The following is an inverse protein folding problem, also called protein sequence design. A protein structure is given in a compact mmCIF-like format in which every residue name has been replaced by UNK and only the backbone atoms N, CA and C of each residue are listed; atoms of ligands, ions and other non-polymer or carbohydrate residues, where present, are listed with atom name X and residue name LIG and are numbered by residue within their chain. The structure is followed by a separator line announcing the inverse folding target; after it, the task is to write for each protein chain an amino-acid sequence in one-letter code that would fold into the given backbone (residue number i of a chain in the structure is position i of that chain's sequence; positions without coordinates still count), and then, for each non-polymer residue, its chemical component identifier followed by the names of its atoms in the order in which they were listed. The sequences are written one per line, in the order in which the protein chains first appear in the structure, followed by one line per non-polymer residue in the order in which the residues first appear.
data_IF_930964167186
#
_entry.id   IF_930964167186
#
_cell.length_a   1.000
_cell.length_b   1.000
_cell.length_c   1.000
_cell.angle_alpha   90.00
_cell.angle_beta   90.00
_cell.angle_gamma   90.00
#
_symmetry.space_group_name_H-M   'P 1'
#
loop_
_entity.id
_entity.type
_entity.pdbx_description
1 polymer ?
#
# COMPACT_ATOMS: atom_id res chain seq x y z
N UNK A 1 22.66 26.04 -11.81
CA UNK A 1 21.78 25.69 -13.19
C UNK A 1 22.40 27.04 -13.83
N UNK A 2 22.62 26.84 -14.77
CA UNK A 2 22.86 27.69 -16.15
C UNK A 2 21.16 27.94 -17.04
N UNK A 3 21.47 28.91 -17.86
CA UNK A 3 20.31 29.48 -18.49
C UNK A 3 20.21 27.91 -19.81
N UNK A 4 21.17 27.90 -20.52
CA UNK A 4 21.51 26.60 -20.98
C UNK A 4 21.08 25.18 -20.53
N UNK A 5 21.39 24.94 -19.49
CA UNK A 5 20.54 23.86 -18.44
C UNK A 5 18.85 24.18 -18.51
N UNK A 6 18.62 25.11 -17.89
CA UNK A 6 17.07 25.15 -17.82
C UNK A 6 16.22 25.17 -19.21
N UNK A 7 16.83 25.58 -20.28
CA UNK A 7 16.10 25.50 -21.61
C UNK A 7 16.82 24.14 -21.95
N UNK A 8 17.18 22.83 -21.84
CA UNK A 8 17.28 21.88 -21.86
C UNK A 8 16.55 20.72 -21.00
N UNK A 9 16.05 21.38 -20.34
CA UNK A 9 14.85 21.02 -18.93
C UNK A 9 14.10 19.91 -20.05
N UNK A 10 13.51 18.56 -19.84
CA UNK A 10 12.82 18.02 -20.11
C UNK A 10 11.53 18.54 -19.97
N UNK A 11 10.25 18.93 -21.15
CA UNK A 11 8.94 19.06 -20.82
C UNK A 11 8.18 17.81 -20.86
N UNK A 12 7.48 17.61 -19.51
CA UNK A 12 6.69 16.54 -19.46
C UNK A 12 5.14 16.98 -19.52
N UNK A 13 4.48 15.47 -20.07
CA UNK A 13 3.46 15.71 -20.94
C UNK A 13 2.04 16.04 -19.61
N UNK A 14 1.15 17.00 -19.88
CA UNK A 14 -0.01 17.32 -18.97
C UNK A 14 -1.49 16.61 -19.83
N UNK A 15 -1.80 15.84 -19.51
CA UNK A 15 -3.02 15.07 -19.33
C UNK A 15 -4.12 15.27 -18.74
N UNK A 16 -4.38 16.22 -18.28
CA UNK A 16 -5.36 16.95 -17.05
C UNK A 16 -7.05 15.87 -17.44
N UNK A 17 -7.11 15.00 -16.50
CA UNK A 17 -9.01 14.36 -16.92
C UNK A 17 -9.38 14.58 -15.68
N UNK A 18 -11.06 14.88 -15.50
CA UNK A 18 -11.46 14.87 -14.51
C UNK A 18 -12.81 13.75 -14.27
N UNK A 19 -12.51 12.72 -13.30
CA UNK A 19 -13.54 11.87 -12.82
C UNK A 19 -14.70 12.21 -12.66
N UNK A 20 -15.64 11.56 -13.67
CA UNK A 20 -17.27 12.29 -13.83
C UNK A 20 -18.13 11.72 -12.48
N UNK A 21 -17.54 10.76 -11.37
CA UNK A 21 -18.02 10.31 -10.17
C UNK A 21 -17.73 11.43 -9.48
N UNK A 22 -16.44 11.64 -8.83
CA UNK A 22 -16.09 12.55 -7.67
C UNK A 22 -15.86 13.83 -8.11
N UNK A 23 -15.54 14.17 -9.76
CA UNK A 23 -14.94 15.75 -9.85
C UNK A 23 -13.73 15.62 -9.34
N UNK A 24 -12.45 14.87 -9.17
CA UNK A 24 -11.16 15.10 -9.12
C UNK A 24 -10.64 15.18 -10.09
N UNK A 25 -9.48 16.30 -10.42
CA UNK A 25 -9.15 16.24 -11.83
C UNK A 25 -7.67 15.74 -11.25
N UNK A 26 -7.02 14.67 -12.58
CA UNK A 26 -5.58 14.36 -12.25
C UNK A 26 -5.46 14.24 -13.69
N UNK A 27 -3.58 14.42 -13.26
CA UNK A 27 -2.37 14.35 -14.88
C UNK A 27 -2.67 13.07 -15.18
N UNK A 28 -3.08 12.36 -16.08
CA UNK A 28 -3.49 10.85 -16.32
C UNK A 28 -1.57 10.24 -16.81
N UNK A 29 -0.99 11.06 -17.58
CA UNK A 29 0.58 11.08 -18.06
C UNK A 29 1.09 11.31 -17.08
N UNK A 30 0.84 11.35 -15.42
CA UNK A 30 1.75 11.82 -14.56
C UNK A 30 2.34 10.18 -13.95
N UNK A 31 4.34 10.76 -14.11
CA UNK A 31 5.27 9.68 -13.65
C UNK A 31 5.88 10.31 -12.62
N UNK A 32 5.76 9.87 -11.26
CA UNK A 32 6.03 9.75 -10.02
C UNK A 32 7.79 9.76 -9.86
N UNK A 33 8.59 9.16 -10.93
CA UNK A 33 9.64 8.46 -11.14
C UNK A 33 9.97 10.20 -11.52
N UNK A 34 9.65 11.08 -12.12
CA UNK A 34 10.16 11.96 -12.90
C UNK A 34 10.56 13.41 -12.29
N UNK A 35 9.77 13.30 -11.15
CA UNK A 35 9.58 14.01 -9.80
C UNK A 35 9.84 13.40 -8.45
N UNK A 36 11.19 13.40 -7.99
CA UNK A 36 11.04 11.91 -6.98
C UNK A 36 11.40 13.29 -5.76
N UNK A 37 10.31 13.80 -5.30
CA UNK A 37 10.30 14.86 -3.58
C UNK A 37 11.09 14.26 -2.85
N UNK A 38 11.54 12.87 -2.92
CA UNK A 38 12.29 12.92 -1.77
C UNK A 38 13.33 12.70 -2.09
N UNK A 39 14.31 13.51 -3.59
CA UNK A 39 15.64 13.42 -3.45
C UNK A 39 15.80 15.03 -3.95
N UNK A 40 15.00 15.52 -4.45
CA UNK A 40 14.70 16.69 -4.58
C UNK A 40 13.54 17.82 -3.84
N UNK A 41 13.48 18.11 -3.44
CA UNK A 41 12.11 18.61 -2.36
C UNK A 41 11.85 20.05 -3.21
N UNK A 42 10.74 20.46 -4.07
CA UNK A 42 10.25 21.30 -4.59
C UNK A 42 9.61 22.28 -3.22
N UNK A 43 10.68 23.25 -2.66
CA UNK A 43 9.68 24.06 -1.17
C UNK A 43 8.63 25.33 -1.71
N UNK A 44 7.80 25.26 -1.02
CA UNK A 44 7.03 26.37 -1.14
C UNK A 44 7.42 27.32 -0.64
N UNK A 45 8.27 28.26 -1.41
CA UNK A 45 8.63 29.74 -0.39
C UNK A 45 7.59 30.92 -0.65
N UNK A 46 6.40 30.39 0.05
CA UNK A 46 5.12 31.77 0.62
C UNK A 46 5.68 32.74 1.90
N UNK A 47 5.93 33.43 1.59
CA UNK A 47 7.02 34.54 2.43
C UNK A 47 5.69 35.59 2.98
N UNK A 48 4.74 35.70 2.26
CA UNK A 48 3.62 36.89 2.07
C UNK A 48 3.09 36.86 3.53
N UNK A 49 2.54 38.39 4.16
CA UNK A 49 1.87 38.66 5.07
C UNK A 49 0.66 37.76 5.35
N UNK A 50 0.09 37.90 3.80
CA UNK A 50 -1.02 36.78 4.16
C UNK A 50 -1.32 35.35 4.35
N UNK A 51 -0.15 35.17 3.77
CA UNK A 51 -0.02 33.76 3.91
C UNK A 51 0.40 33.53 5.34
N UNK A 52 1.42 34.21 5.82
CA UNK A 52 1.01 34.03 7.49
C UNK A 52 0.21 34.37 8.12
N UNK A 53 -0.64 35.52 8.82
CA UNK A 53 -1.85 35.25 8.69
C UNK A 53 -2.76 34.44 8.81
N UNK A 54 -2.62 33.52 7.55
CA UNK A 54 -3.83 31.86 7.09
C UNK A 54 -3.16 31.18 8.24
N UNK A 55 -1.84 31.16 8.17
CA UNK A 55 -1.03 30.00 8.86
C UNK A 55 -1.40 29.94 10.65
N UNK A 56 -1.51 31.51 11.18
CA UNK A 56 -1.50 31.44 12.55
C UNK A 56 -2.69 31.50 12.73
N UNK A 57 -4.51 31.94 12.10
CA UNK A 57 -5.34 31.95 12.43
C UNK A 57 -5.93 29.80 12.29
N UNK A 58 -4.91 28.67 11.24
CA UNK A 58 -5.22 27.78 10.76
C UNK A 58 -4.55 27.30 12.44
N UNK A 59 -3.59 27.45 12.50
CA UNK A 59 -2.70 27.15 14.24
C UNK A 59 -3.48 27.06 15.14
N UNK A 60 -4.11 28.60 15.60
CA UNK A 60 -4.84 28.87 16.46
C UNK A 60 -6.31 27.81 16.82
N UNK A 61 -7.35 28.33 15.58
CA UNK A 61 -8.37 27.19 15.26
C UNK A 61 -8.21 25.53 15.53
N UNK A 62 -6.66 25.48 14.95
CA UNK A 62 -6.59 24.00 15.66
C UNK A 62 -6.14 23.76 17.12
N UNK A 63 -5.33 24.43 17.89
CA UNK A 63 -5.19 24.17 19.21
C UNK A 63 -6.45 24.79 20.05
N UNK A 64 -7.18 25.22 19.33
CA UNK A 64 -8.69 25.42 20.35
C UNK A 64 -9.24 23.76 20.73
N UNK A 65 -8.90 22.87 19.51
CA UNK A 65 -9.94 21.73 19.63
C UNK A 65 -8.85 20.57 20.07
N UNK A 66 -7.69 21.02 20.88
CA UNK A 66 -6.76 19.97 20.77
C UNK A 66 -7.08 19.86 22.72
N UNK A 67 -6.48 19.41 23.28
CA UNK A 67 -6.34 19.22 24.90
C UNK A 67 -4.86 20.04 24.98
N UNK A 68 -4.62 19.94 26.60
CA UNK A 68 -3.51 21.47 26.79
C UNK A 68 -2.24 20.81 26.70
N UNK A 69 -2.31 19.09 26.54
CA UNK A 69 -0.80 18.70 25.94
C UNK A 69 -0.87 18.34 24.97
N UNK A 70 -1.25 18.17 23.93
CA UNK A 70 -1.61 17.40 22.66
C UNK A 70 -0.08 16.91 21.84
N UNK A 71 -0.44 15.94 21.28
CA UNK A 71 0.83 15.39 20.64
C UNK A 71 0.15 15.51 19.25
N UNK A 72 1.14 16.53 18.36
CA UNK A 72 0.65 16.49 16.91
C UNK A 72 1.63 16.24 16.18
N UNK A 73 1.50 15.50 14.86
CA UNK A 73 2.01 15.22 14.01
C UNK A 73 1.81 15.70 12.67
N UNK A 74 2.89 16.34 12.21
CA UNK A 74 2.75 17.05 10.14
C UNK A 74 3.52 15.68 9.77
N UNK A 75 2.62 15.62 8.09
CA UNK A 75 3.22 14.66 7.56
C UNK A 75 3.76 15.42 6.02
N UNK A 76 4.99 15.91 5.51
CA UNK A 76 5.67 16.73 4.76
C UNK A 76 5.52 18.25 5.48
N UNK A 77 6.50 18.00 6.27
CA UNK A 77 6.49 19.23 7.53
C UNK A 77 7.58 20.06 6.66
N UNK A 78 8.42 20.03 6.04
CA UNK A 78 9.05 20.83 5.04
C UNK A 78 10.45 21.88 5.57
N UNK A 79 10.15 23.24 5.12
CA UNK A 79 11.00 24.41 6.07
C UNK A 79 10.37 25.51 6.80
N UNK A 80 8.95 25.20 6.70
CA UNK A 80 8.47 26.69 7.56
C UNK A 80 7.38 26.02 7.87
N UNK A 81 6.76 25.49 9.18
CA UNK A 81 5.68 24.92 9.88
C UNK A 81 4.52 25.39 10.63
N UNK A 82 3.45 25.24 10.64
CA UNK A 82 2.27 25.10 11.46
C UNK A 82 3.22 24.34 12.77
N UNK A 83 3.98 23.40 12.87
CA UNK A 83 4.31 22.70 13.57
C UNK A 83 5.30 24.11 14.78
N UNK A 84 6.00 24.43 14.17
CA UNK A 84 6.68 25.63 15.28
C UNK A 84 6.09 26.89 16.02
N UNK A 85 4.87 26.98 15.42
CA UNK A 85 4.04 28.06 15.61
C UNK A 85 3.26 27.09 16.57
N UNK A 86 2.56 25.99 16.51
CA UNK A 86 1.71 25.21 17.62
C UNK A 86 2.93 25.03 18.93
N UNK A 87 4.04 24.38 18.24
CA UNK A 87 4.99 24.53 19.82
C UNK A 87 4.73 25.44 20.21
N UNK A 88 5.81 26.58 19.85
CA UNK A 88 5.55 28.10 20.57
C UNK A 88 4.14 28.48 20.92
N UNK A 89 3.26 28.22 20.42
CA UNK A 89 1.57 28.74 21.38
C UNK A 89 1.38 27.60 22.84
N UNK A 90 2.14 26.84 22.48
CA UNK A 90 1.64 25.59 23.59
C UNK A 90 2.58 24.88 23.90
N UNK A 91 3.34 25.70 24.80
CA UNK A 91 4.87 24.49 25.60
C UNK A 91 4.62 23.77 25.67
N UNK A 92 3.51 22.97 25.96
CA UNK A 92 3.29 21.17 26.19
C UNK A 92 3.02 20.48 25.17
N UNK A 93 3.05 20.88 24.05
CA UNK A 93 2.74 20.45 22.88
C UNK A 93 3.72 19.31 22.54
N UNK A 94 3.50 18.10 22.34
CA UNK A 94 4.52 17.89 21.90
C UNK A 94 4.42 17.66 19.89
N UNK A 95 5.08 17.60 19.34
CA UNK A 95 5.28 18.11 18.00
C UNK A 95 6.25 17.14 17.15
N UNK A 96 5.43 16.71 15.93
CA UNK A 96 7.11 15.72 15.52
C UNK A 96 6.29 15.98 13.90
N UNK A 97 7.55 16.30 13.08
CA UNK A 97 7.39 16.50 11.41
C UNK A 97 7.98 15.11 10.94
N UNK A 98 7.45 14.94 10.11
CA UNK A 98 7.49 13.88 9.22
C UNK A 98 8.23 14.29 7.31
N UNK A 99 9.39 14.50 7.00
CA UNK A 99 9.59 14.77 6.11
C UNK A 99 11.30 14.00 5.61
N UNK A 100 11.10 13.36 4.47
CA UNK A 100 11.80 12.22 3.49
C UNK A 100 12.89 13.14 3.15
N UNK A 101 12.72 14.42 2.93
CA UNK A 101 13.67 15.53 2.54
C UNK A 101 14.84 15.89 3.58
N UNK A 102 14.50 15.79 4.69
CA UNK A 102 15.51 16.42 5.65
C UNK A 102 15.24 17.93 5.71
N UNK A 103 14.69 18.87 4.97
CA UNK A 103 14.78 19.72 4.68
C UNK A 103 14.08 21.17 5.84
N UNK A 104 13.37 20.16 7.20
CA UNK A 104 12.69 20.59 8.40
C UNK A 104 14.15 21.68 9.43
N UNK A 105 13.36 22.71 9.43
CA UNK A 105 14.35 24.03 10.34
C UNK A 105 13.41 23.56 11.90
N UNK A 106 13.96 23.04 13.04
CA UNK A 106 13.28 22.69 14.32
C UNK A 106 13.38 24.02 14.94
N UNK A 107 13.63 24.60 14.63
CA UNK A 107 13.93 26.05 15.38
C UNK A 107 14.62 26.06 16.74
N UNK A 108 15.57 24.85 16.71
CA UNK A 108 16.71 25.14 17.84
C UNK A 108 15.64 23.71 18.76
N UNK A 109 14.94 22.96 18.05
CA UNK A 109 14.36 21.83 19.02
C UNK A 109 13.11 22.21 19.29
N UNK A 110 12.66 23.11 19.00
CA UNK A 110 11.13 23.23 19.27
C UNK A 110 9.94 21.69 18.47
N UNK A 111 10.35 21.16 18.12
CA UNK A 111 9.78 19.92 17.58
C UNK A 111 11.05 19.02 17.19
N UNK A 112 10.04 18.03 17.35
CA UNK A 112 11.05 16.73 16.66
C UNK A 112 11.14 16.50 15.41
N UNK A 113 12.00 16.37 14.61
CA UNK A 113 12.00 16.32 13.36
C UNK A 113 12.38 14.73 12.86
N UNK A 114 11.75 13.87 11.99
CA UNK A 114 11.72 12.75 11.61
C UNK A 114 12.37 12.60 9.86
N UNK A 115 13.74 12.19 9.53
CA UNK A 115 13.80 12.45 8.28
C UNK A 115 13.16 11.01 7.62
N UNK A 116 12.03 10.85 7.31
CA UNK A 116 11.66 9.72 6.73
C UNK A 116 10.11 9.45 6.65
N UNK A 117 9.67 8.92 5.70
CA UNK A 117 8.39 8.70 5.07
C UNK A 117 7.07 8.23 6.34
N UNK A 118 6.31 9.23 6.55
CA UNK A 118 5.28 8.60 7.33
C UNK A 118 4.80 7.30 7.07
N UNK A 119 4.59 6.31 7.90
CA UNK A 119 4.04 5.32 7.72
C UNK A 119 3.12 5.03 8.39
N UNK A 120 1.48 4.64 8.35
CA UNK A 120 0.42 5.21 9.07
C UNK A 120 1.08 3.99 10.19
N UNK A 121 0.59 2.99 9.74
CA UNK A 121 0.34 1.58 10.16
C UNK A 121 1.49 1.46 11.80
N UNK A 122 2.86 1.90 11.79
CA UNK A 122 3.37 2.13 12.57
C UNK A 122 3.65 3.37 13.70
N UNK A 123 3.82 4.79 12.91
CA UNK A 123 3.59 5.71 13.29
C UNK A 123 2.76 6.13 14.16
N UNK A 124 1.55 5.59 13.59
CA UNK A 124 -0.14 5.51 14.56
C UNK A 124 0.02 4.98 16.07
N UNK A 125 0.52 4.11 16.05
CA UNK A 125 0.93 3.71 16.77
C UNK A 125 1.97 3.68 17.80
N UNK A 126 2.68 4.21 17.74
CA UNK A 126 3.87 4.72 18.28
C UNK A 126 3.63 5.94 18.86
N UNK A 127 3.53 6.44 18.12
CA UNK A 127 3.08 8.23 18.95
C UNK A 127 1.56 7.95 19.61
N UNK A 128 0.40 8.13 18.93
CA UNK A 128 -0.57 8.30 19.58
C UNK A 128 -1.54 10.07 19.52
N UNK A 129 -1.06 10.43 18.20
CA UNK A 129 -1.09 12.03 18.10
C UNK A 129 -2.78 11.77 18.26
N UNK A 130 -2.96 13.12 18.94
CA UNK A 130 -3.98 13.73 19.16
C UNK A 130 -4.57 14.23 17.85
N UNK A 131 -3.65 14.67 16.58
CA UNK A 131 -4.14 15.31 15.50
C UNK A 131 -3.10 15.06 14.50
N UNK A 132 -3.37 15.05 13.36
CA UNK A 132 -2.63 14.67 12.12
C UNK A 132 -2.67 15.58 10.92
N UNK A 133 -1.21 16.22 10.98
CA UNK A 133 -1.36 17.51 10.18
C UNK A 133 -1.28 16.81 8.78
N UNK A 134 -2.03 17.49 7.70
CA UNK A 134 -1.03 17.23 6.65
C UNK A 134 -1.49 18.31 5.37
N UNK A 135 -0.51 19.06 4.91
CA UNK A 135 -0.68 20.41 4.29
C UNK A 135 0.23 20.32 2.92
N UNK A 136 0.01 20.28 1.39
CA UNK A 136 0.66 20.61 0.49
C UNK A 136 1.49 19.46 0.42
N UNK A 137 0.54 18.02 0.51
CA UNK A 137 1.12 16.59 0.27
C UNK A 137 0.33 16.27 -0.90
N UNK A 138 -1.22 16.13 -0.87
CA UNK A 138 -2.01 15.06 -1.23
C UNK A 138 -1.91 15.36 -2.93
N UNK A 139 -1.80 16.93 -3.43
CA UNK A 139 -1.87 17.30 -4.84
C UNK A 139 -0.18 16.26 -5.29
N UNK A 140 0.61 16.21 -4.61
CA UNK A 140 1.93 15.32 -5.09
C UNK A 140 1.42 13.68 -5.13
N UNK A 141 0.58 13.06 -4.36
CA UNK A 141 0.55 12.00 -4.62
C UNK A 141 -0.91 11.46 -5.81
N UNK A 142 0.05 10.09 -6.27
CA UNK A 142 -0.81 9.35 -7.42
C UNK A 142 -2.04 8.90 -6.61
N UNK A 143 -2.11 8.39 -5.67
CA UNK A 143 -3.45 7.97 -4.95
C UNK A 143 -3.67 8.46 -3.49
N UNK A 144 -4.27 10.19 -3.82
CA UNK A 144 -4.49 10.88 -2.27
C UNK A 144 -5.58 10.04 -1.29
N UNK A 145 -6.60 9.46 -2.25
CA UNK A 145 -7.74 8.47 -1.42
C UNK A 145 -7.07 7.53 -0.37
N UNK A 146 -6.48 6.93 -1.27
CA UNK A 146 -5.56 5.54 -0.85
C UNK A 146 -4.39 5.92 0.45
N UNK A 147 -4.15 6.79 0.31
CA UNK A 147 -3.40 7.13 1.59
C UNK A 147 -4.28 8.66 2.47
N UNK A 148 -5.09 8.72 2.64
CA UNK A 148 -6.09 9.33 3.62
C UNK A 148 -6.76 8.24 3.96
N UNK A 149 -7.45 6.92 3.19
CA UNK A 149 -8.09 5.48 3.67
C UNK A 149 -6.54 4.89 4.77
N UNK A 150 -5.98 4.92 4.30
CA UNK A 150 -4.42 4.29 4.79
C UNK A 150 -4.26 4.63 6.50
N UNK A 151 -4.48 5.79 6.63
CA UNK A 151 -4.35 6.64 8.05
C UNK A 151 -5.42 6.36 9.21
N UNK A 152 -6.55 6.12 8.19
CA UNK A 152 -7.78 6.02 8.83
C UNK A 152 -7.91 4.63 9.56
N UNK A 153 -7.46 3.92 8.61
CA UNK A 153 -7.37 2.19 8.65
C UNK A 153 -6.25 2.03 9.93
N UNK A 154 -5.17 2.63 9.53
CA UNK A 154 -4.19 2.51 10.83
C UNK A 154 -4.99 2.82 12.06
N UNK A 155 -5.62 4.17 12.07
CA UNK A 155 -6.26 4.74 13.84
C UNK A 155 -7.06 3.68 13.86
N UNK A 156 -7.76 3.16 13.34
CA UNK A 156 -8.83 2.05 13.52
C UNK A 156 -8.56 1.18 13.74
N UNK A 157 -7.23 0.56 13.15
CA UNK A 157 -6.46 -0.79 13.60
C UNK A 157 -6.38 -0.79 15.09
N UNK A 158 -5.38 0.70 15.38
CA UNK A 158 -4.65 0.76 16.47
C UNK A 158 -5.62 0.83 17.70
N UNK A 159 -7.12 1.29 17.47
CA UNK A 159 -7.86 1.88 18.53
C UNK A 159 -7.78 3.30 18.64
N UNK A 160 -7.24 4.29 17.97
CA UNK A 160 -6.39 5.48 18.35
C UNK A 160 -8.00 6.32 17.78
N UNK A 161 -8.42 7.70 18.78
CA UNK A 161 -9.16 8.65 18.29
C UNK A 161 -7.68 9.72 17.92
N UNK A 162 -7.95 9.93 16.44
CA UNK A 162 -7.22 11.30 16.31
C UNK A 162 -7.98 12.29 15.41
N UNK A 163 -8.14 13.62 15.24
CA UNK A 163 -8.28 14.43 14.27
C UNK A 163 -7.06 14.05 12.68
N UNK A 164 -7.78 14.80 11.90
CA UNK A 164 -6.61 14.61 10.42
C UNK A 164 -7.26 16.16 10.08
N UNK A 165 -5.79 16.59 10.22
CA UNK A 165 -6.49 18.27 9.26
C UNK A 165 -5.73 17.70 7.75
N UNK A 166 -6.65 18.01 6.99
CA UNK A 166 -5.81 18.06 5.20
C UNK A 166 -6.12 19.66 4.81
N UNK A 167 -5.46 20.61 4.00
CA UNK A 167 -5.04 21.28 3.44
C UNK A 167 -4.67 21.22 2.24
N UNK A 168 -5.08 21.43 0.83
CA UNK A 168 -4.41 21.48 -0.49
C UNK A 168 -5.03 23.12 -1.23
N UNK A 169 -3.99 22.57 -2.36
CA UNK A 169 -4.67 24.02 -3.60
C UNK A 169 -5.91 23.99 -3.88
N UNK A 170 -7.18 24.63 -3.86
CA UNK A 170 -8.67 24.40 -4.21
C UNK A 170 -8.55 25.10 -5.78
N UNK A 171 -8.88 24.57 -6.92
CA UNK A 171 -9.35 25.10 -8.10
C UNK A 171 -10.33 25.46 -8.50
N UNK A 172 -11.77 25.78 -7.27
CA UNK A 172 -12.63 26.39 -7.37
C UNK A 172 -12.50 27.33 -8.54
N UNK A 173 -12.02 28.19 -7.69
CA UNK A 173 -11.57 30.01 -8.43
C UNK A 173 -10.79 29.21 -9.81
N UNK A 174 -9.85 28.68 -10.25
CA UNK A 174 -9.07 28.25 -11.08
C UNK A 174 -10.33 28.23 -12.48
N UNK A 175 -11.22 27.40 -12.25
CA UNK A 175 -12.45 27.00 -13.41
C UNK A 175 -13.03 28.71 -13.78
N UNK A 176 -13.20 29.24 -12.29
CA UNK A 176 -13.90 30.45 -12.41
C UNK A 176 -13.40 31.80 -13.03
N UNK A 177 -12.32 31.58 -12.77
CA UNK A 177 -11.48 32.80 -13.86
C UNK A 177 -10.53 32.27 -14.96
N UNK A 178 -10.44 31.09 -15.24
CA UNK A 178 -9.99 30.28 -16.16
C UNK A 178 -8.79 30.89 -16.43
N UNK A 179 -7.55 30.36 -14.90
CA UNK A 179 -6.05 30.76 -14.88
C UNK A 179 -5.74 29.11 -15.49
N UNK A 180 -4.35 29.01 -16.04
CA UNK A 180 -3.81 28.09 -16.45
C UNK A 180 -2.65 27.43 -15.63
N UNK A 181 -2.12 28.62 -15.28
CA UNK A 181 -0.49 28.37 -14.83
C UNK A 181 -0.72 27.55 -13.58
N UNK A 182 -2.17 27.18 -12.58
CA UNK A 182 -2.69 26.14 -11.92
C UNK A 182 -2.09 24.86 -12.19
N UNK A 183 -1.71 24.37 -13.52
CA UNK A 183 -2.10 23.10 -13.61
C UNK A 183 0.07 22.91 -14.62
N UNK A 184 0.56 22.30 -13.39
CA UNK A 184 1.71 21.99 -13.92
C UNK A 184 1.91 20.47 -13.45
N UNK A 185 3.17 20.37 -13.71
CA UNK A 185 3.30 18.30 -13.70
C UNK A 185 3.51 18.02 -12.46
N UNK A 186 4.19 19.17 -11.34
CA UNK A 186 4.27 18.56 -9.78
C UNK A 186 2.79 18.43 -8.89
N UNK A 187 2.06 19.01 -9.29
CA UNK A 187 0.52 18.84 -9.13
C UNK A 187 -0.15 17.73 -9.39
N UNK A 188 -0.27 16.42 -9.50
CA UNK A 188 -0.84 15.23 -10.41
C UNK A 188 -2.17 15.63 -9.60
N UNK A 189 -2.68 16.04 -8.96
CA UNK A 189 -4.03 15.94 -7.89
C UNK A 189 -4.80 17.11 -7.82
N UNK A 190 -5.44 17.41 -8.25
CA UNK A 190 -6.15 19.40 -8.23
C UNK A 190 -8.11 18.73 -7.73
N UNK A 191 -7.97 19.42 -6.61
CA UNK A 191 -9.06 19.09 -5.27
C UNK A 191 -9.66 20.52 -6.07
N UNK A 192 -11.45 20.10 -6.02
CA UNK A 192 -12.04 21.08 -5.71
C UNK A 192 -12.86 21.04 -4.22
N UNK A 193 -13.68 22.13 -4.14
CA UNK A 193 -14.10 22.06 -2.59
C UNK A 193 -14.82 20.77 -2.39
N UNK A 194 -15.72 20.40 -3.61
CA UNK A 194 -16.12 18.94 -3.47
C UNK A 194 -16.07 17.72 -3.53
N UNK A 195 -15.15 17.64 -4.43
CA UNK A 195 -14.24 16.32 -4.78
C UNK A 195 -13.44 16.16 -3.20
N UNK A 196 -12.25 17.72 -2.80
CA UNK A 196 -11.89 17.18 -1.91
C UNK A 196 -13.09 16.56 -0.52
N UNK A 197 -14.15 16.73 -0.30
CA UNK A 197 -15.48 16.61 0.74
C UNK A 197 -15.69 15.29 0.47
N UNK A 198 -15.58 14.94 -0.68
CA UNK A 198 -16.22 13.44 -0.91
C UNK A 198 -14.56 12.13 -0.57
N UNK A 199 -14.01 12.84 -0.79
CA UNK A 199 -12.72 12.61 -0.59
C UNK A 199 -12.58 11.84 1.42
N UNK A 200 -12.79 12.76 2.04
CA UNK A 200 -12.73 12.65 3.39
C UNK A 200 -14.29 11.92 4.02
N UNK A 201 -15.17 12.05 3.27
CA UNK A 201 -16.51 11.79 3.66
C UNK A 201 -16.34 10.56 3.44
N UNK A 202 -15.78 9.90 2.26
CA UNK A 202 -15.09 8.32 1.73
C UNK A 202 -14.48 8.01 2.65
N UNK A 203 -13.28 8.00 3.54
CA UNK A 203 -11.95 8.11 3.82
C UNK A 203 -11.87 8.22 5.36
N UNK A 204 -13.09 9.01 6.09
CA UNK A 204 -13.07 9.48 7.28
C UNK A 204 -14.07 8.46 8.46
N UNK A 205 -13.93 8.69 9.57
CA UNK A 205 -15.17 8.37 10.53
C UNK A 205 -15.80 9.46 10.56
N UNK A 206 -15.85 10.74 10.55
CA UNK A 206 -16.72 11.74 10.46
C UNK A 206 -16.22 12.87 9.85
N UNK A 207 -16.52 14.04 8.97
CA UNK A 207 -15.87 15.05 8.31
C UNK A 207 -16.99 16.32 9.63
N UNK A 208 -15.74 16.79 10.33
CA UNK A 208 -16.24 17.56 10.96
C UNK A 208 -16.13 19.22 10.76
N UNK A 209 -15.23 19.49 9.89
CA UNK A 209 -15.25 20.75 8.93
C UNK A 209 -14.80 20.90 7.17
N UNK A 210 -15.13 21.50 7.00
CA UNK A 210 -14.68 21.50 5.35
C UNK A 210 -14.91 23.42 4.81
N UNK A 211 -13.83 23.99 4.62
CA UNK A 211 -13.67 25.32 4.26
C UNK A 211 -12.74 25.89 3.11
N UNK A 212 -13.23 26.65 2.30
CA UNK A 212 -11.98 27.51 1.79
C UNK A 212 -11.44 28.71 2.77
N UNK A 213 -9.92 28.56 2.25
CA UNK A 213 -9.40 29.88 2.99
C UNK A 213 -8.18 30.26 2.49
N UNK A 214 -7.29 31.62 2.42
CA UNK A 214 -6.47 31.99 1.65
C UNK A 214 -6.97 32.69 0.18
N UNK A 215 -8.41 33.52 0.50
CA UNK A 215 -9.02 34.01 -0.46
C UNK A 215 -9.86 32.92 -1.54
N UNK A 216 -9.69 31.95 -0.87
CA UNK A 216 -10.14 30.20 -2.06
C UNK A 216 -9.22 29.90 -2.63
N UNK A 217 -7.89 30.01 -2.08
CA UNK A 217 -6.58 29.56 -3.22
C UNK A 217 -6.41 28.17 -2.18
N UNK A 218 -6.57 28.14 -1.15
CA UNK A 218 -6.99 26.58 -0.51
C UNK A 218 -8.51 26.18 -0.41
N UNK A 219 -8.23 24.60 -0.17
CA UNK A 219 -9.21 24.40 0.80
C UNK A 219 -9.18 23.09 1.76
N UNK A 220 -9.20 22.80 2.94
CA UNK A 220 -8.99 22.58 4.09
C UNK A 220 -9.96 21.78 4.93
N UNK A 221 -10.11 20.66 5.60
CA UNK A 221 -10.95 20.14 5.99
C UNK A 221 -10.18 19.29 7.76
N UNK A 222 -10.98 19.48 8.64
CA UNK A 222 -10.55 18.49 9.91
C UNK A 222 -11.65 17.54 9.67
N UNK A 223 -11.05 15.79 9.64
CA UNK A 223 -12.01 14.73 10.22
C UNK A 223 -12.06 14.26 11.36
N UNK A 224 -12.83 12.86 11.70
CA UNK A 224 -12.20 12.37 13.06
C UNK A 224 -11.69 10.86 11.90
N UNK A 225 -10.60 9.94 13.11
CA UNK A 225 -10.52 9.50 12.58
C UNK A 225 -10.71 7.96 13.42
N UNK A 226 -10.43 6.68 13.06
CA UNK A 226 -11.30 5.64 13.50
C UNK A 226 -12.55 5.32 12.88
N UNK A 227 -12.71 4.95 11.55
CA UNK A 227 -13.96 4.46 11.36
C UNK A 227 -14.17 3.16 11.79
N UNK A 228 -15.28 2.94 12.47
CA UNK A 228 -15.58 1.14 12.75
C UNK A 228 -16.86 0.79 11.66
N UNK A 229 -15.97 -0.26 11.09
CA UNK A 229 -17.01 -0.64 10.20
C UNK A 229 -16.61 -1.84 9.24
N UNK A 230 -17.07 -2.25 8.15
CA UNK A 230 -16.72 -3.60 7.50
C UNK A 230 -15.44 -3.23 7.21
N UNK A 231 -14.87 -2.35 7.11
CA UNK A 231 -13.50 -1.95 6.10
C UNK A 231 -12.64 -2.75 7.05
N UNK A 232 -12.59 -2.54 8.61
CA UNK A 232 -11.64 -2.69 9.22
C UNK A 232 -11.85 -4.73 9.98
N UNK A 233 -13.09 -5.14 9.35
CA UNK A 233 -12.93 -6.70 9.59
C UNK A 233 -12.05 -6.92 8.03
N UNK A 234 -12.61 -6.69 7.06
CA UNK A 234 -11.83 -7.24 5.95
C UNK A 234 -10.14 -6.62 5.47
N UNK A 235 -10.03 -5.63 6.54
CA UNK A 235 -8.06 -5.85 7.06
C UNK A 235 -7.47 -6.23 7.73
N UNK A 236 -8.67 -6.84 8.80
CA UNK A 236 -7.85 -8.13 9.90
C UNK A 236 -8.07 -9.42 9.46
N UNK A 237 -9.22 -9.44 8.13
CA UNK A 237 -8.80 -10.98 7.45
C UNK A 237 -7.91 -11.11 7.02
N UNK A 238 -7.12 -9.75 6.01
CA UNK A 238 -6.22 -9.78 5.34
C UNK A 238 -4.55 -10.07 5.88
N UNK A 239 -4.30 -9.31 6.95
CA UNK A 239 -3.27 -9.14 7.90
C UNK A 239 -3.53 -10.81 8.82
N UNK A 240 -4.07 -10.74 9.03
CA UNK A 240 -4.74 -12.21 9.39
C UNK A 240 -3.84 -13.27 8.60
N UNK A 241 -4.44 -13.80 7.24
CA UNK A 241 -4.15 -14.60 5.94
C UNK A 241 -2.52 -14.19 5.64
N UNK A 242 -2.10 -12.87 5.84
CA UNK A 242 -0.92 -12.82 5.64
C UNK A 242 -0.23 -13.48 6.51
N UNK A 243 -0.23 -13.14 7.65
CA UNK A 243 0.81 -13.31 9.11
C UNK A 243 0.39 -15.57 8.60
N UNK A 244 -0.56 -16.16 8.53
CA UNK A 244 -0.91 -17.25 8.52
C UNK A 244 -0.22 -17.83 7.22
N UNK A 245 -0.34 -17.21 5.86
CA UNK A 245 0.36 -17.28 4.94
C UNK A 245 2.24 -17.38 5.31
N UNK A 246 2.40 -16.62 5.67
CA UNK A 246 3.94 -16.83 6.20
C UNK A 246 4.60 -17.79 6.81
N UNK A 247 3.55 -18.13 8.01
CA UNK A 247 4.12 -19.63 8.77
C UNK A 247 3.58 -20.52 7.60
N UNK A 248 2.76 -20.63 7.32
CA UNK A 248 2.21 -22.20 6.50
C UNK A 248 3.35 -22.30 5.64
N UNK A 249 3.86 -21.17 4.75
CA UNK A 249 5.17 -21.29 3.83
C UNK A 249 6.35 -22.17 4.37
N UNK A 250 7.00 -21.63 5.69
CA UNK A 250 7.65 -22.36 6.39
C UNK A 250 7.58 -23.58 7.12
N UNK A 251 6.31 -23.79 7.46
CA UNK A 251 6.13 -25.01 7.95
C UNK A 251 6.13 -25.87 6.49
N UNK A 252 5.48 -25.71 4.89
CA UNK A 252 5.01 -26.19 4.63
C UNK A 252 6.94 -26.87 3.68
N UNK A 253 7.49 -25.79 3.73
CA UNK A 253 8.78 -26.01 3.15
C UNK A 253 9.67 -26.81 4.03
N UNK A 254 9.26 -26.78 5.27
CA UNK A 254 10.41 -27.93 6.20
C UNK A 254 9.62 -28.95 6.04
N UNK A 255 8.42 -29.46 5.82
CA UNK A 255 8.03 -30.65 5.66
C UNK A 255 8.06 -31.61 4.24
N UNK A 256 8.16 -30.55 2.95
CA UNK A 256 8.74 -31.10 1.97
C UNK A 256 10.27 -31.42 2.01
N UNK A 257 11.47 -30.46 2.81
CA UNK A 257 12.57 -30.59 3.22
C UNK A 257 12.79 -32.02 3.52
N UNK A 258 11.96 -32.16 4.81
CA UNK A 258 12.05 -33.56 5.64
C UNK A 258 11.67 -34.69 5.00
N UNK A 259 11.12 -34.57 3.68
CA UNK A 259 10.68 -35.87 3.46
C UNK A 259 11.42 -36.29 2.09
N UNK A 260 12.25 -35.32 1.17
CA UNK A 260 13.20 -34.90 0.22
C UNK A 260 14.11 -35.14 0.97
N UNK A 261 14.82 -35.21 2.30
CA UNK A 261 15.93 -35.37 3.08
C UNK A 261 16.07 -36.93 3.45
N UNK A 262 14.64 -37.46 3.60
CA UNK A 262 14.68 -39.05 3.82
C UNK A 262 14.68 -39.85 2.04
N UNK A 263 14.93 -39.13 1.44
CA UNK A 263 14.77 -39.96 -0.05
C UNK A 263 13.50 -40.19 -0.28
N UNK A 264 12.52 -39.15 -0.11
CA UNK A 264 11.01 -39.35 -0.58
C UNK A 264 11.23 -39.00 -2.25
N UNK A 265 10.98 -39.61 -3.46
CA UNK A 265 10.86 -38.63 -4.53
C UNK A 265 9.17 -38.56 -4.47
N UNK A 266 9.22 -37.24 -4.88
CA UNK A 266 8.20 -36.68 -5.21
C UNK A 266 7.82 -35.84 -6.72
N UNK A 267 6.79 -36.23 -7.51
CA UNK A 267 6.02 -35.64 -8.76
C UNK A 267 5.31 -34.54 -7.93
N UNK A 268 4.99 -33.23 -8.73
CA UNK A 268 4.43 -32.56 -8.71
C UNK A 268 3.13 -32.33 -9.81
N UNK A 269 2.07 -32.18 -10.16
CA UNK A 269 0.64 -32.17 -10.88
C UNK A 269 0.14 -30.69 -10.79
N UNK A 270 0.61 -30.50 -12.10
CA UNK A 270 0.41 -29.06 -12.57
C UNK A 270 1.38 -27.94 -12.62
N UNK A 271 1.60 -27.74 -13.94
CA UNK A 271 2.59 -26.88 -13.98
C UNK A 271 2.24 -25.28 -14.43
N UNK A 272 1.45 -25.01 -14.71
CA UNK A 272 1.33 -23.69 -14.84
C UNK A 272 -0.05 -22.96 -14.02
N UNK A 273 0.17 -21.56 -14.01
CA UNK A 273 -1.45 -20.88 -13.45
C UNK A 273 -0.95 -20.86 -11.91
N UNK A 274 -1.86 -21.43 -10.84
CA UNK A 274 -2.10 -21.34 -9.27
C UNK A 274 -0.85 -22.72 -8.94
N UNK A 275 -0.90 -23.56 -10.10
CA UNK A 275 0.61 -24.72 -9.44
C UNK A 275 1.55 -23.73 -9.91
N UNK A 276 1.94 -23.20 -10.58
CA UNK A 276 3.40 -22.50 -10.71
C UNK A 276 3.76 -21.64 -9.50
N UNK A 277 2.48 -20.69 -9.29
CA UNK A 277 2.65 -19.81 -7.65
C UNK A 277 2.93 -20.41 -6.96
N UNK A 278 2.26 -21.64 -6.57
CA UNK A 278 2.65 -22.79 -5.67
C UNK A 278 4.30 -22.93 -5.75
N UNK A 279 4.82 -23.57 -6.80
CA UNK A 279 5.65 -23.95 -6.82
C UNK A 279 7.20 -22.82 -6.38
N UNK A 280 6.96 -21.67 -7.21
CA UNK A 280 7.62 -20.49 -7.17
C UNK A 280 6.94 -20.31 -5.27
N UNK A 281 5.83 -19.75 -5.05
CA UNK A 281 5.75 -19.53 -3.68
C UNK A 281 6.46 -20.39 -2.44
N UNK A 282 6.20 -22.16 -2.71
CA UNK A 282 6.91 -23.08 -1.73
C UNK A 282 8.55 -23.12 -1.65
N UNK A 283 9.12 -22.38 -3.14
CA UNK A 283 10.43 -22.61 -3.72
C UNK A 283 11.08 -24.19 -4.19
N UNK A 284 10.21 -24.96 -4.26
CA UNK A 284 9.98 -26.37 -5.42
C UNK A 284 11.22 -25.72 -6.46
N UNK A 285 12.19 -25.58 -6.33
CA UNK A 285 13.07 -25.91 -7.76
C UNK A 285 13.10 -27.36 -8.14
N UNK A 286 13.98 -26.92 -9.35
CA UNK A 286 14.04 -28.46 -10.47
C UNK A 286 15.40 -29.39 -9.78
N UNK A 287 16.22 -28.86 -8.79
CA UNK A 287 16.74 -30.48 -7.94
C UNK A 287 16.39 -31.10 -7.23
N UNK A 288 15.49 -30.47 -6.39
CA UNK A 288 14.80 -31.13 -5.46
C UNK A 288 13.38 -31.99 -5.67
N UNK A 289 12.95 -31.33 -6.67
CA UNK A 289 11.56 -31.56 -7.42
C UNK A 289 11.75 -31.74 -8.73
N UNK A 290 12.47 -32.62 -9.42
CA UNK A 290 12.60 -32.50 -10.92
C UNK A 290 11.17 -32.68 -11.55
N UNK A 291 10.40 -33.58 -11.11
CA UNK A 291 9.04 -33.78 -12.12
C UNK A 291 8.23 -33.02 -11.56
N UNK A 292 7.63 -32.23 -12.69
CA UNK A 292 6.21 -31.57 -12.78
C UNK A 292 5.71 -32.07 -14.35
N UNK A 293 4.49 -32.63 -13.53
CA UNK A 293 3.42 -33.34 -14.64
C UNK A 293 2.77 -32.41 -14.90
N UNK A 294 1.43 -32.37 -15.93
CA UNK A 294 0.47 -32.03 -16.72
C UNK A 294 -0.10 -33.43 -17.18
N UNK A 295 -2.10 -33.13 -17.20
CA UNK A 295 -2.67 -33.46 -17.85
C UNK A 295 -3.19 -33.17 -19.34
N UNK A 296 -2.81 -31.66 -19.05
CA UNK A 296 -2.96 -30.92 -20.79
C UNK A 296 -1.65 -31.41 -21.55
N UNK A 297 -2.22 -31.80 -22.48
CA UNK A 297 -0.98 -31.99 -24.17
C UNK A 297 -0.26 -30.71 -24.27
N UNK A 298 -1.15 -29.68 -24.22
CA UNK A 298 -0.66 -28.22 -24.90
C UNK A 298 0.69 -27.84 -24.01
N UNK A 299 0.38 -28.39 -22.57
CA UNK A 299 1.50 -27.72 -21.37
C UNK A 299 2.33 -28.63 -21.63
N UNK A 300 2.38 -30.02 -21.92
CA UNK A 300 3.65 -30.98 -22.11
C UNK A 300 4.60 -30.53 -22.71
N UNK A 301 6.13 -30.30 -22.25
CA UNK A 301 6.83 -30.10 -23.17
C UNK A 301 7.46 -28.71 -22.92
N UNK A 302 6.66 -27.93 -22.50
CA UNK A 302 6.80 -26.22 -22.12
C UNK A 302 7.34 -26.43 -20.37
N UNK A 303 8.04 -25.63 -19.59
CA UNK A 303 8.42 -25.44 -18.38
C UNK A 303 7.47 -24.38 -18.05
N UNK A 304 7.84 -24.81 -16.63
CA UNK A 304 6.99 -23.68 -15.21
C UNK A 304 7.53 -22.40 -15.23
N UNK A 305 6.66 -21.37 -15.42
CA UNK A 305 7.48 -20.18 -15.37
C UNK A 305 8.19 -20.03 -14.02
N UNK A 306 8.98 -19.21 -13.66
CA UNK A 306 9.91 -18.84 -12.44
C UNK A 306 11.07 -19.94 -12.48
N UNK A 307 10.41 -21.12 -11.82
CA UNK A 307 11.53 -22.29 -11.64
C UNK A 307 11.81 -22.86 -12.63
N UNK A 308 11.42 -23.23 -13.87
CA UNK A 308 11.92 -23.58 -15.33
C UNK A 308 12.04 -25.17 -15.21
N UNK A 309 11.33 -25.98 -14.37
CA UNK A 309 11.33 -27.17 -14.77
C UNK A 309 9.99 -27.46 -15.93
N UNK A 310 10.66 -28.67 -16.67
CA UNK A 310 9.77 -29.09 -17.94
C UNK A 310 8.88 -29.90 -17.46
N UNK A 311 7.71 -29.59 -17.80
CA UNK A 311 6.52 -29.99 -17.57
C UNK A 311 6.20 -31.19 -18.64
N UNK A 312 6.09 -32.46 -17.87
CA UNK A 312 5.85 -33.84 -18.58
C UNK A 312 4.49 -34.66 -19.02
N UNK A 313 4.26 -35.91 -19.58
CA UNK A 313 3.03 -36.12 -19.86
C UNK A 313 3.53 -37.13 -18.94
N UNK A 314 2.16 -37.53 -17.60
CA UNK A 314 1.64 -38.46 -16.24
C UNK A 314 2.47 -39.93 -16.83
N UNK A 315 2.41 -39.97 -17.94
CA UNK A 315 3.14 -41.13 -18.94
C UNK A 315 4.67 -41.79 -18.57
N UNK A 316 5.33 -40.62 -18.13
CA UNK A 316 6.60 -40.70 -17.70
C UNK A 316 6.84 -41.53 -16.23
N UNK A 317 5.56 -41.84 -15.23
CA UNK A 317 5.60 -42.33 -13.85
C UNK A 317 5.91 -43.77 -14.62
N UNK A 318 5.32 -44.19 -15.06
CA UNK A 318 5.38 -45.56 -15.64
C UNK A 318 6.79 -45.91 -15.79
N UNK A 319 7.89 -45.03 -16.26
CA UNK A 319 9.51 -45.03 -16.29
C UNK A 319 10.04 -44.79 -15.44
N UNK A 320 9.32 -43.82 -14.66
CA UNK A 320 10.17 -43.22 -13.78
C UNK A 320 9.28 -42.92 -12.45
N UNK A 321 8.99 -43.69 -11.45
CA UNK A 321 7.61 -43.95 -10.04
C UNK A 321 8.03 -43.02 -9.66
N UNK A 322 7.56 -42.43 -8.72
CA UNK A 322 7.62 -41.85 -7.60
C UNK A 322 6.89 -42.60 -6.15
N UNK A 323 7.43 -41.69 -5.19
CA UNK A 323 6.96 -42.22 -3.71
C UNK A 323 5.75 -41.64 -3.46
N UNK A 324 5.64 -40.35 -3.66
CA UNK A 324 4.31 -39.15 -3.66
C UNK A 324 3.94 -38.52 -4.83
N UNK A 325 2.87 -37.75 -5.02
CA UNK A 325 2.34 -37.07 -6.08
C UNK A 325 1.87 -35.66 -4.93
N UNK A 326 2.36 -34.37 -5.44
CA UNK A 326 1.86 -33.36 -4.79
C UNK A 326 1.15 -32.60 -5.63
N UNK A 327 -0.30 -32.04 -5.34
CA UNK A 327 -1.13 -31.62 -6.03
C UNK A 327 -1.21 -30.01 -5.33
N UNK A 328 -0.73 -29.30 -6.37
CA UNK A 328 -0.95 -27.70 -5.53
C UNK A 328 -2.55 -26.90 -5.51
N UNK A 329 -3.49 -28.01 -6.51
CA UNK A 329 -5.09 -27.56 -6.51
C UNK A 329 -5.47 -28.37 -5.86
N UNK A 330 -5.63 -28.47 -4.28
CA UNK A 330 -6.12 -29.48 -3.30
C UNK A 330 -7.67 -29.87 -4.16
N UNK A 331 -8.79 -29.17 -4.58
CA UNK A 331 -10.27 -29.17 -4.90
C UNK A 331 -10.19 -30.25 -5.81
N UNK A 332 -8.97 -30.13 -6.79
CA UNK A 332 -8.95 -31.03 -7.58
C UNK A 332 -8.08 -32.51 -7.92
N UNK A 333 -7.55 -32.92 -6.41
CA UNK A 333 -7.20 -33.95 -5.72
C UNK A 333 -7.75 -34.93 -6.01
N UNK A 334 -8.87 -35.07 -6.22
CA UNK A 334 -9.88 -36.39 -6.44
C UNK A 334 -9.92 -36.72 -7.84
N UNK A 335 -10.05 -35.77 -8.54
CA UNK A 335 -10.25 -35.70 -10.12
C UNK A 335 -8.57 -36.15 -10.24
N UNK A 336 -7.47 -36.00 -10.59
CA UNK A 336 -6.18 -36.61 -10.52
C UNK A 336 -6.43 -37.55 -10.25
N UNK A 337 -6.81 -37.86 -8.86
CA UNK A 337 -6.63 -39.69 -8.32
C UNK A 337 -7.65 -40.56 -9.30
N UNK A 338 -8.60 -40.17 -9.53
CA UNK A 338 -9.65 -40.86 -10.28
C UNK A 338 -9.04 -40.92 -11.73
N UNK A 339 -8.26 -40.10 -12.37
CA UNK A 339 -7.54 -39.68 -13.57
C UNK A 339 -6.14 -41.24 -13.99
N UNK A 340 -5.30 -40.93 -12.87
CA UNK A 340 -4.44 -41.95 -12.53
C UNK A 340 -5.29 -43.26 -12.44
N UNK A 341 -5.75 -43.46 -11.33
CA UNK A 341 -6.34 -44.97 -11.47
C UNK A 341 -7.04 -45.65 -13.05
N UNK A 342 -7.80 -44.51 -13.28
CA UNK A 342 -8.20 -45.01 -15.43
C UNK A 342 -6.77 -44.52 -16.10
N UNK A 343 -6.04 -44.29 -15.97
CA UNK A 343 -4.60 -44.43 -16.93
C UNK A 343 -3.57 -45.52 -16.09
N UNK A 344 -3.83 -46.27 -15.06
CA UNK A 344 -3.36 -47.66 -14.34
C UNK A 344 -1.64 -46.64 -13.93
N UNK A 345 -1.98 -45.55 -13.22
CA UNK A 345 -0.64 -45.12 -12.98
C UNK A 345 0.11 -45.40 -11.36
N UNK A 346 0.21 -46.13 -11.00
CA UNK A 346 1.12 -46.32 -9.73
C UNK A 346 1.37 -45.19 -8.79
N UNK A 347 0.83 -44.75 -7.38
CA UNK A 347 1.07 -44.05 -6.51
C UNK A 347 0.69 -44.39 -5.30
N UNK A 348 1.75 -44.01 -4.27
CA UNK A 348 1.84 -45.05 -2.88
C UNK A 348 1.07 -43.88 -2.32
N UNK A 349 0.94 -42.35 -2.70
CA UNK A 349 1.13 -41.55 -1.80
C UNK A 349 0.06 -40.46 -2.59
N UNK A 350 -0.80 -38.93 -2.18
CA UNK A 350 -1.33 -38.17 -3.05
C UNK A 350 -1.06 -36.97 -1.65
N UNK A 351 -0.62 -36.29 -1.92
CA UNK A 351 -0.25 -35.13 -1.09
C UNK A 351 -0.85 -34.12 -1.69
N UNK A 352 -1.96 -33.20 -0.27
CA UNK A 352 -2.14 -32.23 -0.78
C UNK A 352 -1.52 -31.32 0.30
N UNK A 353 -1.85 -29.52 0.24
CA UNK A 353 -1.63 -28.64 1.54
C UNK A 353 -2.63 -28.13 1.98
N UNK A 354 -3.20 -28.04 3.57
CA UNK A 354 -3.91 -27.19 3.68
C UNK A 354 -3.52 -27.12 5.20
N UNK A 355 -3.62 -25.29 5.29
CA UNK A 355 -3.47 -24.53 6.50
C UNK A 355 -1.89 -25.24 7.34
N UNK A 356 -0.78 -25.11 6.06
CA UNK A 356 0.58 -25.24 6.46
C UNK A 356 0.87 -26.62 6.73
N UNK A 357 0.11 -27.76 6.53
CA UNK A 357 0.67 -28.87 6.40
C UNK A 357 0.27 -29.81 5.11
N UNK A 358 1.15 -30.61 5.30
CA UNK A 358 1.17 -32.10 3.75
C UNK A 358 0.29 -32.65 4.51
N UNK A 359 -0.65 -32.97 3.65
CA UNK A 359 -1.72 -33.72 3.77
C UNK A 359 -1.92 -35.07 3.03
N UNK A 360 -1.99 -36.48 3.70
CA UNK A 360 -2.23 -37.62 3.04
C UNK A 360 -3.81 -37.28 1.87
N UNK A 361 -4.25 -37.48 0.96
CA UNK A 361 -5.35 -37.53 0.65
C UNK A 361 -6.27 -38.65 0.65
N UNK A 362 -6.13 -39.64 1.50
CA UNK A 362 -7.13 -40.99 1.51
C UNK A 362 -6.68 -41.29 2.94
N UNK A 363 -5.98 -40.41 3.53
CA UNK A 363 -5.40 -40.84 5.61
C UNK A 363 -6.23 -39.82 6.61
N UNK A 364 -5.61 -38.72 6.13
CA UNK A 364 -6.10 -37.37 6.22
C UNK A 364 -7.21 -37.14 6.39
N UNK A 365 -7.74 -36.17 7.53
CA UNK A 365 -8.84 -35.14 7.47
C UNK A 365 -8.46 -33.65 6.84
N UNK A 366 -9.17 -33.35 5.60
CA UNK A 366 -9.20 -32.34 5.14
C UNK A 366 -10.67 -31.97 4.59
N UNK A 367 -10.98 -30.88 3.94
CA UNK A 367 -12.18 -30.16 3.55
C UNK A 367 -11.78 -30.84 1.76
N UNK A 368 -11.26 -31.19 1.32
CA UNK A 368 -11.05 -31.67 -0.30
C UNK A 368 -11.34 -33.09 -0.65
#
# INVERSE_FOLDING_TARGET
ASAAAARAMEQLPLAFVCCVDCGHVFNAEFDYAKVPYSQKPNLMFNRGRLWAEHIDRTCDWLLERLPDAPVVVEIGAGERHPLRRMAQRRLKARCIGFDPSGAMDTGGGLFEARTELFVPATHLAELHPDVVISRHVLEHLVNPLGFVQSIDFAASWSSIEAMLFIEVPCIDRVFETGRIADFYYEHNSHFTRRSFARMLERSTAEVLHIDTAYNGEVVHGLARLGRRGHTVHHAQAAMQFAQRSARNREQVRAQLDARVTAGTRIAIWGGTGKAAAFINYFGLDAQRFPLVLDSDPDKVGTFVPGSGQRIESRDVLRQRPVDAILIPMQWRARDIQREMQAADIPCKSILIEHDGRLLELDSDEHPY
#
